data_IF_996262615395
#
_entry.id   IF_996262615395
#
_cell.length_a   1.000
_cell.length_b   1.000
_cell.length_c   1.000
_cell.angle_alpha   90.00
_cell.angle_beta   90.00
_cell.angle_gamma   90.00
#
_symmetry.space_group_name_H-M   'P 1'
#
loop_
_entity.id
_entity.type
_entity.pdbx_description
1 polymer ?
#
# COMPACT_ATOMS: atom_id res chain seq x y z
N UNK A 1 -14.06 -10.97 6.80
CA UNK A 1 -14.10 -12.68 7.25
C UNK A 1 -15.40 -12.81 7.12
N UNK A 2 -16.38 -11.98 7.50
CA UNK A 2 -17.67 -12.19 8.11
C UNK A 2 -17.99 -12.61 6.67
N UNK A 3 -18.00 -12.28 5.66
CA UNK A 3 -19.02 -12.53 4.16
C UNK A 3 -18.48 -14.51 3.79
N UNK A 4 -16.96 -15.07 3.52
CA UNK A 4 -16.91 -16.12 3.36
C UNK A 4 -17.81 -17.17 4.71
N UNK A 5 -17.81 -17.03 6.20
CA UNK A 5 -18.46 -17.57 7.04
C UNK A 5 -19.73 -17.48 6.69
N UNK A 6 -20.18 -16.21 6.47
CA UNK A 6 -22.07 -16.37 5.84
C UNK A 6 -22.10 -17.37 4.47
N UNK A 7 -20.95 -17.31 3.74
CA UNK A 7 -21.40 -18.42 2.84
C UNK A 7 -21.35 -19.37 2.89
N UNK A 8 -20.23 -19.98 3.90
CA UNK A 8 -20.11 -21.20 4.34
C UNK A 8 -21.48 -21.85 4.98
N UNK A 9 -22.23 -20.95 6.14
CA UNK A 9 -23.35 -21.19 6.69
C UNK A 9 -24.44 -21.82 6.12
N UNK A 10 -24.81 -20.50 4.86
CA UNK A 10 -25.33 -20.99 3.66
C UNK A 10 -25.54 -21.86 3.48
N UNK A 11 -24.31 -22.72 2.55
CA UNK A 11 -23.94 -23.95 2.05
C UNK A 11 -24.22 -25.10 3.19
N UNK A 12 -23.67 -25.15 4.29
CA UNK A 12 -24.23 -26.09 5.40
C UNK A 12 -25.94 -26.19 5.50
N UNK A 13 -26.30 -24.94 5.39
CA UNK A 13 -27.40 -24.98 5.26
C UNK A 13 -28.56 -25.73 4.16
N UNK A 14 -28.18 -25.59 3.21
CA UNK A 14 -28.49 -26.08 2.18
C UNK A 14 -28.43 -27.75 1.90
N UNK A 15 -26.99 -27.98 2.60
CA UNK A 15 -27.00 -29.67 2.54
C UNK A 15 -27.23 -30.47 3.34
N UNK A 16 -27.79 -29.65 4.51
CA UNK A 16 -28.54 -30.08 5.85
C UNK A 16 -29.94 -30.45 5.35
N UNK A 17 -30.59 -29.41 4.37
CA UNK A 17 -31.86 -29.59 3.59
C UNK A 17 -31.83 -30.67 2.49
N UNK A 18 -30.57 -30.83 1.68
CA UNK A 18 -30.30 -31.97 0.78
C UNK A 18 -30.54 -33.11 1.24
N UNK A 19 -30.28 -33.40 2.57
CA UNK A 19 -30.11 -34.51 3.06
C UNK A 19 -31.16 -35.42 3.81
N UNK A 20 -31.85 -33.88 4.11
CA UNK A 20 -33.40 -34.21 4.90
C UNK A 20 -34.41 -34.65 3.73
N UNK A 21 -34.16 -34.01 2.44
CA UNK A 21 -35.23 -34.72 1.81
C UNK A 21 -35.12 -35.96 1.06
N UNK A 22 -33.48 -36.11 0.69
CA UNK A 22 -33.16 -37.83 0.32
C UNK A 22 -33.44 -38.25 1.55
N UNK A 23 -33.57 -38.49 2.16
CA UNK A 23 -34.14 -39.34 3.49
C UNK A 23 -34.94 -39.67 3.60
N UNK A 24 -36.09 -37.89 3.31
CA UNK A 24 -37.54 -38.45 3.38
C UNK A 24 -38.10 -38.99 2.48
N UNK A 25 -37.43 -38.57 1.00
CA UNK A 25 -37.55 -39.82 -0.91
C UNK A 25 -37.75 -41.25 -0.18
N UNK A 26 -36.34 -41.21 0.45
CA UNK A 26 -36.10 -42.96 0.75
C UNK A 26 -36.90 -43.52 1.69
N UNK A 27 -37.34 -42.73 2.40
CA UNK A 27 -38.77 -43.39 3.80
C UNK A 27 -40.04 -43.24 2.84
N UNK A 28 -40.33 -42.90 1.93
CA UNK A 28 -41.63 -42.78 0.84
C UNK A 28 -41.82 -44.03 0.31
N UNK A 29 -40.50 -43.97 -0.45
CA UNK A 29 -40.14 -45.28 -1.38
C UNK A 29 -40.19 -46.57 -0.69
N UNK A 30 -39.83 -46.65 -0.06
CA UNK A 30 -39.48 -48.01 1.15
C UNK A 30 -40.79 -48.61 1.51
N UNK A 31 -41.58 -47.21 1.69
CA UNK A 31 -42.62 -48.30 2.76
C UNK A 31 -43.94 -48.09 1.22
N UNK A 32 -43.41 -47.51 0.00
CA UNK A 32 -44.45 -47.98 -0.81
C UNK A 32 -44.15 -49.52 -1.61
N UNK A 33 -42.98 -50.52 -0.89
CA UNK A 33 -42.21 -51.52 -1.73
C UNK A 33 -42.87 -52.72 -0.86
N UNK A 34 -43.35 -52.31 0.86
CA UNK A 34 -43.44 -53.72 1.19
C UNK A 34 -44.77 -53.52 1.76
N UNK A 35 -46.10 -52.93 1.24
CA UNK A 35 -47.26 -53.16 2.22
C UNK A 35 -48.17 -52.69 0.82
N UNK A 36 -49.39 -53.73 0.14
CA UNK A 36 -50.24 -53.56 -0.67
C UNK A 36 -51.53 -52.91 -0.47
N UNK A 37 -50.99 -51.68 0.23
CA UNK A 37 -52.34 -51.01 0.32
C UNK A 37 -51.74 -49.49 0.31
N UNK A 38 -52.57 -48.51 -0.42
CA UNK A 38 -52.41 -47.10 -0.89
C UNK A 38 -52.42 -46.24 0.85
N UNK A 39 -52.11 -46.30 2.03
CA UNK A 39 -51.82 -45.53 2.76
C UNK A 39 -51.48 -44.27 2.70
N UNK A 40 -51.80 -42.93 1.43
CA UNK A 40 -50.92 -42.34 1.26
C UNK A 40 -50.90 -41.20 2.25
N UNK A 41 -49.60 -41.70 3.43
CA UNK A 41 -49.70 -40.66 4.86
C UNK A 41 -49.74 -39.77 4.56
N UNK A 42 -51.12 -38.28 5.08
CA UNK A 42 -50.90 -37.19 3.91
C UNK A 42 -50.09 -36.46 5.57
N UNK A 43 -49.83 -36.79 6.41
CA UNK A 43 -48.09 -36.25 7.18
C UNK A 43 -47.27 -36.25 6.94
N UNK A 44 -46.96 -37.05 6.17
CA UNK A 44 -45.57 -37.47 5.58
C UNK A 44 -45.44 -36.72 4.50
N UNK A 45 -46.33 -37.15 3.46
CA UNK A 45 -46.55 -35.89 2.46
C UNK A 45 -46.42 -34.34 2.56
N UNK A 46 -46.90 -33.75 3.23
CA UNK A 46 -46.82 -32.30 3.67
C UNK A 46 -45.91 -32.46 4.73
N UNK A 47 -45.19 -32.91 5.12
CA UNK A 47 -43.94 -32.51 5.41
C UNK A 47 -42.66 -32.74 4.59
N UNK A 48 -42.67 -33.75 3.58
CA UNK A 48 -41.93 -33.81 2.54
C UNK A 48 -41.97 -32.54 1.66
N UNK A 49 -43.02 -32.29 1.26
CA UNK A 49 -43.25 -30.74 0.84
C UNK A 49 -42.61 -29.72 1.30
N UNK A 50 -42.80 -29.30 2.43
CA UNK A 50 -42.51 -28.43 3.69
C UNK A 50 -41.18 -28.35 3.39
N UNK A 51 -40.30 -29.69 3.29
CA UNK A 51 -39.05 -29.84 3.43
C UNK A 51 -38.22 -29.46 2.49
N UNK A 52 -38.86 -29.71 1.23
CA UNK A 52 -38.75 -29.46 -0.25
C UNK A 52 -38.51 -27.52 -0.36
N UNK A 53 -39.74 -26.94 0.11
CA UNK A 53 -39.86 -25.96 -0.22
C UNK A 53 -39.33 -25.18 0.48
N UNK A 54 -38.30 -25.77 1.66
CA UNK A 54 -37.58 -24.57 2.50
C UNK A 54 -35.75 -25.51 1.92
N UNK A 55 -35.96 -26.39 1.07
CA UNK A 55 -34.70 -26.64 0.21
C UNK A 55 -34.25 -25.82 -1.35
N UNK A 56 -35.56 -25.41 -1.33
CA UNK A 56 -35.71 -24.62 -2.72
C UNK A 56 -35.66 -22.48 -2.01
N UNK A 57 -35.52 -22.65 -1.29
CA UNK A 57 -35.47 -21.33 -0.55
C UNK A 57 -34.07 -21.16 -0.04
N UNK A 58 -33.47 -22.54 0.68
CA UNK A 58 -32.27 -22.44 1.09
C UNK A 58 -31.08 -22.84 -0.15
N UNK A 59 -31.44 -23.11 -1.66
CA UNK A 59 -30.63 -23.16 -2.47
C UNK A 59 -30.26 -21.73 -3.59
N UNK A 60 -31.80 -20.94 -3.29
CA UNK A 60 -32.03 -19.64 -3.75
C UNK A 60 -30.87 -18.52 -2.95
N UNK A 61 -31.13 -18.65 -1.49
CA UNK A 61 -30.29 -17.87 -0.75
C UNK A 61 -29.04 -18.25 -1.30
N UNK A 62 -28.40 -19.44 -0.95
CA UNK A 62 -26.97 -19.36 -1.02
C UNK A 62 -26.25 -19.11 -2.71
N UNK A 63 -27.33 -19.73 -3.42
CA UNK A 63 -27.10 -19.53 -4.59
C UNK A 63 -26.39 -17.48 -5.46
N UNK A 64 -28.04 -16.96 -4.93
CA UNK A 64 -27.82 -15.39 -5.06
C UNK A 64 -26.59 -15.00 -4.37
N UNK A 65 -26.47 -15.69 -2.78
CA UNK A 65 -25.21 -15.17 -2.05
C UNK A 65 -23.74 -15.16 -2.47
N UNK A 66 -23.59 -16.31 -3.11
CA UNK A 66 -22.32 -16.82 -3.70
C UNK A 66 -21.90 -16.69 -5.05
N UNK A 67 -23.37 -15.72 -5.76
CA UNK A 67 -22.62 -15.20 -6.96
C UNK A 67 -22.52 -13.85 -6.81
N UNK A 68 -22.93 -12.82 -5.85
CA UNK A 68 -22.57 -11.95 -4.99
C UNK A 68 -21.40 -11.76 -4.72
N UNK A 69 -20.92 -12.81 -3.92
CA UNK A 69 -19.93 -13.30 -3.45
C UNK A 69 -18.48 -13.04 -4.34
N UNK A 70 -18.90 -14.13 -5.66
CA UNK A 70 -18.09 -14.53 -6.35
C UNK A 70 -17.81 -12.94 -7.19
N UNK A 71 -18.60 -12.40 -7.75
CA UNK A 71 -18.75 -10.99 -8.28
C UNK A 71 -17.60 -10.22 -7.43
N UNK A 72 -17.72 -10.01 -6.37
CA UNK A 72 -17.13 -9.09 -5.26
C UNK A 72 -15.48 -9.33 -5.17
N UNK A 73 -15.04 -10.87 -5.36
CA UNK A 73 -13.57 -11.34 -5.14
C UNK A 73 -13.51 -10.67 -6.65
N UNK A 74 -13.73 -11.44 -7.98
CA UNK A 74 -13.87 -10.63 -8.97
C UNK A 74 -13.69 -9.57 -8.89
N UNK A 75 -14.11 -8.14 -9.04
CA UNK A 75 -14.23 -7.28 -8.66
C UNK A 75 -12.82 -6.26 -8.10
N UNK A 76 -12.67 -6.98 -6.71
CA UNK A 76 -11.54 -6.52 -5.62
C UNK A 76 -10.26 -7.18 -6.53
N UNK A 77 -10.15 -8.48 -6.81
CA UNK A 77 -8.85 -9.10 -7.65
C UNK A 77 -8.60 -8.32 -9.28
N UNK A 78 -9.75 -8.24 -10.02
CA UNK A 78 -9.37 -7.36 -11.63
C UNK A 78 -9.50 -5.98 -11.65
N UNK A 79 -9.48 -5.42 -10.43
CA UNK A 79 -9.91 -3.64 -10.29
C UNK A 79 -8.95 -3.58 -9.40
N UNK A 80 -8.27 -3.93 -8.06
CA UNK A 80 -7.50 -3.54 -7.07
C UNK A 80 -6.09 -2.73 -7.46
N UNK A 81 -6.10 -2.98 -9.28
CA UNK A 81 -4.65 -2.28 -9.17
C UNK A 81 -5.23 -1.12 -9.54
N UNK A 82 -6.46 -0.36 -9.44
CA UNK A 82 -6.95 1.04 -9.48
C UNK A 82 -6.67 1.96 -8.34
N UNK A 83 -7.08 0.66 -7.43
CA UNK A 83 -6.65 1.40 -5.94
C UNK A 83 -5.03 1.55 -5.63
N UNK A 84 -4.65 1.04 -6.21
CA UNK A 84 -3.47 1.04 -5.51
C UNK A 84 -2.25 1.83 -6.84
N UNK A 85 -2.75 2.47 -7.94
CA UNK A 85 -2.44 3.20 -9.09
C UNK A 85 -2.23 4.49 -8.27
N UNK A 86 -3.10 5.13 -7.56
CA UNK A 86 -3.22 6.53 -6.64
C UNK A 86 -1.75 6.48 -5.81
N UNK A 87 -1.89 5.37 -5.27
CA UNK A 87 -0.81 5.57 -4.11
C UNK A 87 0.87 5.59 -4.81
N UNK A 88 0.76 4.41 -6.00
CA UNK A 88 1.91 4.11 -5.93
C UNK A 88 2.48 5.41 -6.89
N UNK A 89 1.41 6.60 -7.97
CA UNK A 89 1.84 7.95 -8.32
C UNK A 89 2.27 8.91 -7.33
N UNK A 90 1.56 8.64 -6.07
CA UNK A 90 1.67 10.11 -4.64
C UNK A 90 3.20 8.91 -4.34
N UNK A 91 3.94 7.68 -4.27
CA UNK A 91 5.08 7.53 -3.89
C UNK A 91 6.03 8.07 -4.70
N UNK A 92 5.77 7.94 -6.30
CA UNK A 92 6.59 8.12 -7.56
C UNK A 92 6.91 9.60 -7.30
N UNK A 93 5.96 10.81 -7.07
CA UNK A 93 5.67 12.00 -7.09
C UNK A 93 6.67 12.26 -5.71
N UNK A 94 6.47 11.79 -4.40
CA UNK A 94 7.23 12.18 -3.51
C UNK A 94 8.62 11.78 -3.71
N UNK A 95 9.19 11.18 -4.52
CA UNK A 95 10.93 10.68 -4.77
C UNK A 95 10.99 11.73 -5.64
N UNK A 96 10.20 12.15 -6.51
CA UNK A 96 10.83 13.11 -7.46
C UNK A 96 10.91 14.52 -7.04
N UNK A 97 10.00 14.76 -5.84
CA UNK A 97 9.98 15.78 -5.13
C UNK A 97 11.42 15.87 -4.42
N UNK A 98 11.90 14.80 -3.68
CA UNK A 98 12.54 14.80 -2.48
C UNK A 98 13.96 14.79 -3.38
N UNK A 99 14.21 13.88 -4.22
CA UNK A 99 15.24 13.96 -5.62
C UNK A 99 15.44 15.59 -5.92
N UNK A 100 14.96 16.08 -6.04
CA UNK A 100 14.63 17.64 -6.71
C UNK A 100 14.89 18.77 -5.55
N UNK A 101 14.67 18.81 -4.41
CA UNK A 101 15.12 19.18 -3.00
C UNK A 101 16.79 19.10 -2.95
N UNK A 102 16.72 17.78 -2.88
CA UNK A 102 18.18 17.50 -2.18
C UNK A 102 19.45 17.96 -3.54
N UNK A 103 18.54 17.91 -4.97
CA UNK A 103 19.59 19.09 -6.02
C UNK A 103 19.89 20.47 -6.07
N UNK A 104 18.82 20.52 -4.95
CA UNK A 104 18.84 22.31 -4.77
C UNK A 104 19.83 22.49 -3.63
N UNK A 105 19.60 21.79 -3.02
CA UNK A 105 20.55 21.78 -1.35
C UNK A 105 22.42 21.78 -1.71
N UNK A 106 22.19 20.20 -2.95
CA UNK A 106 23.59 20.62 -3.44
C UNK A 106 24.23 21.25 -4.68
N UNK A 107 23.63 22.25 -5.26
CA UNK A 107 23.11 22.77 -5.97
C UNK A 107 24.03 24.59 -5.08
N UNK A 108 23.28 24.94 -3.99
CA UNK A 108 23.73 25.65 -2.85
C UNK A 108 24.96 25.63 -2.18
N UNK A 109 25.35 24.15 -1.89
CA UNK A 109 26.86 23.58 -1.39
C UNK A 109 27.84 24.47 -2.33
N UNK A 110 27.60 23.91 -3.86
CA UNK A 110 28.49 23.97 -4.88
C UNK A 110 28.74 25.76 -4.49
N UNK A 111 27.72 26.35 -4.57
CA UNK A 111 27.72 28.06 -4.68
C UNK A 111 28.83 28.72 -3.29
N UNK A 112 28.61 27.89 -2.03
CA UNK A 112 29.73 28.41 -0.93
C UNK A 112 31.05 28.23 -0.95
N UNK A 113 30.84 26.49 -1.84
CA UNK A 113 32.62 26.77 -2.31
C UNK A 113 33.33 27.30 -2.91
N UNK A 114 32.39 27.76 -4.21
CA UNK A 114 32.62 29.01 -4.85
C UNK A 114 32.98 30.31 -3.87
N UNK A 115 32.32 30.50 -3.23
CA UNK A 115 32.15 32.15 -2.04
C UNK A 115 33.55 31.64 -1.35
N UNK A 116 34.01 30.31 -0.86
CA UNK A 116 34.77 30.21 0.09
C UNK A 116 36.23 30.48 -0.71
N UNK A 117 35.86 29.57 -1.82
CA UNK A 117 37.33 30.32 -2.91
C UNK A 117 37.87 32.09 -2.97
N UNK A 118 36.73 32.50 -3.55
CA UNK A 118 36.93 34.01 -3.45
C UNK A 118 37.29 34.63 -2.43
N UNK A 119 36.85 33.76 -1.48
CA UNK A 119 37.35 34.08 0.19
C UNK A 119 39.07 33.95 0.36
N UNK A 120 38.92 33.38 -0.09
CA UNK A 120 40.73 32.56 0.36
C UNK A 120 41.41 33.13 -1.06
N UNK A 121 40.97 33.34 -1.87
CA UNK A 121 41.78 34.51 -2.74
C UNK A 121 42.22 35.56 -2.51
N UNK A 122 41.16 36.05 -1.78
CA UNK A 122 41.11 37.78 -1.35
C UNK A 122 42.11 37.63 -0.28
N UNK A 123 41.74 36.58 0.74
CA UNK A 123 42.76 36.60 1.99
C UNK A 123 44.41 36.67 2.03
N UNK A 124 44.38 35.48 0.59
CA UNK A 124 45.84 35.10 0.34
C UNK A 124 45.64 33.80 0.84
N UNK A 125 44.91 33.04 0.99
CA UNK A 125 44.76 32.13 1.59
C UNK A 125 45.23 30.74 0.71
N UNK A 126 46.24 30.10 0.83
CA UNK A 126 46.09 28.91 -0.73
C UNK A 126 45.96 27.66 -0.20
N UNK A 127 45.23 26.79 -1.16
CA UNK A 127 44.31 25.94 -0.45
C UNK A 127 45.45 24.19 -0.47
N UNK A 128 46.99 24.58 -0.15
CA UNK A 128 47.91 23.75 0.01
C UNK A 128 47.96 23.56 1.16
N UNK A 129 47.36 24.18 2.38
CA UNK A 129 47.22 24.01 3.88
C UNK A 129 48.98 24.99 4.25
N UNK A 130 48.68 26.23 5.32
CA UNK A 130 49.29 27.24 5.86
C UNK A 130 50.77 26.22 6.27
N UNK A 131 50.56 24.84 6.92
CA UNK A 131 51.56 24.29 7.11
C UNK A 131 53.16 23.78 6.26
N UNK A 132 52.56 23.34 5.16
CA UNK A 132 53.26 23.05 3.70
C UNK A 132 54.38 24.21 3.45
N UNK A 133 53.42 25.67 3.44
CA UNK A 133 54.02 26.58 2.97
C UNK A 133 55.05 26.93 3.82
N UNK A 134 54.83 27.12 4.99
CA UNK A 134 55.87 27.66 5.93
C UNK A 134 57.15 26.58 6.12
N UNK A 135 56.90 25.45 6.05
CA UNK A 135 57.98 24.39 5.78
C UNK A 135 59.01 24.89 4.78
N UNK A 136 58.70 25.69 3.75
CA UNK A 136 59.39 25.87 2.69
C UNK A 136 59.91 27.29 2.89
N UNK A 137 59.24 28.38 3.73
CA UNK A 137 59.58 29.82 4.34
C UNK A 137 60.97 29.72 4.87
N UNK A 138 61.97 30.78 5.10
CA UNK A 138 62.47 31.31 5.85
C UNK A 138 61.79 32.23 7.26
N UNK A 139 61.99 31.11 8.48
CA UNK A 139 61.71 31.99 9.16
C UNK A 139 62.03 33.29 9.49
N UNK A 140 62.77 34.29 9.35
CA UNK A 140 62.97 35.47 8.97
C UNK A 140 61.79 36.25 8.06
N UNK A 141 61.13 35.29 7.43
CA UNK A 141 60.30 36.00 5.92
C UNK A 141 58.62 35.88 6.61
N UNK A 142 58.64 35.34 7.76
CA UNK A 142 57.51 35.23 8.84
C UNK A 142 56.96 36.26 9.46
N UNK A 143 55.81 37.03 8.96
CA UNK A 143 54.88 37.86 8.97
C UNK A 143 54.45 37.82 10.69
N UNK A 144 54.75 38.47 11.87
CA UNK A 144 53.96 38.29 13.53
C UNK A 144 53.02 39.29 13.60
N UNK A 145 52.97 40.70 12.76
CA UNK A 145 52.58 41.62 13.67
C UNK A 145 50.76 41.91 13.28
N UNK A 146 50.08 42.61 13.63
CA UNK A 146 49.13 43.35 12.52
C UNK A 146 49.48 44.18 11.66
N UNK A 147 49.12 43.82 10.31
CA UNK A 147 48.79 44.74 9.06
C UNK A 147 47.98 45.80 9.57
N UNK A 148 48.49 47.28 9.81
CA UNK A 148 48.02 48.40 10.04
C UNK A 148 47.00 48.60 8.27
N UNK A 149 45.53 48.39 7.90
CA UNK A 149 44.50 49.11 7.24
C UNK A 149 44.78 50.14 6.55
N UNK A 150 46.09 50.92 6.15
CA UNK A 150 46.36 52.24 5.70
C UNK A 150 45.24 52.34 4.76
N UNK A 151 44.32 53.76 5.29
CA UNK A 151 43.08 53.80 4.66
C UNK A 151 43.75 55.61 4.01
N UNK A 152 44.32 54.92 2.74
CA UNK A 152 43.92 56.14 1.77
C UNK A 152 42.76 57.30 1.84
N UNK A 153 43.02 58.22 3.00
CA UNK A 153 41.95 60.03 2.59
C UNK A 153 42.34 60.02 0.77
N UNK A 154 40.73 60.27 0.19
CA UNK A 154 40.97 60.47 -0.97
C UNK A 154 40.77 61.79 -0.56
N UNK A 155 41.62 63.00 -1.22
CA UNK A 155 41.89 64.30 -0.96
C UNK A 155 41.31 64.83 -2.31
N UNK A 156 40.47 64.85 -2.62
CA UNK A 156 39.36 65.68 -2.94
C UNK A 156 40.21 67.15 -3.31
N UNK A 157 41.00 67.61 -4.54
CA UNK A 157 41.19 68.78 -4.64
C UNK A 157 40.32 69.44 -5.56
N UNK A 158 39.83 70.98 -5.49
CA UNK A 158 39.08 71.51 -6.00
C UNK A 158 37.93 71.01 -7.14
#
# INVERSE_FOLDING_TARGET
>A
QGRIIECRRQKATLHRYEQKVKMLRAKACGVESCKGSPSHHPKAHRKLERNELKLCGAREAYESYSEGLFLLVEEVTQRGWMDFYPVLLKVLRFDVSTSSDYVKIVSRLNQVIDVLGDIGVQQEMHTSGRLDELRRSKPAELFTGKKIVSHRVCVLRN
#
